data_IF_689395888953
#
_entry.id   IF_689395888953
#
_cell.length_a   1.000
_cell.length_b   1.000
_cell.length_c   1.000
_cell.angle_alpha   90.00
_cell.angle_beta   90.00
_cell.angle_gamma   90.00
#
_symmetry.space_group_name_H-M   'P 1'
#
loop_
_entity.id
_entity.type
_entity.pdbx_description
1 polymer ?
#
# COMPACT_ATOMS: atom_id res chain seq x y z
N UNK A 1 23.45 13.69 4.12
CA UNK A 1 23.59 12.71 5.15
C UNK A 1 23.73 11.67 4.90
N UNK A 2 24.45 10.13 5.02
CA UNK A 2 24.36 9.30 4.55
C UNK A 2 23.48 8.20 5.23
N UNK A 3 22.54 7.64 4.97
CA UNK A 3 21.33 6.79 5.58
C UNK A 3 22.36 5.25 5.97
N UNK A 4 21.87 5.10 7.49
CA UNK A 4 23.01 3.70 7.95
C UNK A 4 22.29 2.65 7.29
N UNK A 5 23.17 1.76 6.98
CA UNK A 5 23.05 -0.07 6.99
C UNK A 5 22.68 -0.58 8.41
N UNK A 6 21.52 -0.81 8.94
CA UNK A 6 21.49 -2.00 10.14
C UNK A 6 21.14 -3.37 9.88
N UNK A 7 21.62 -3.90 10.25
CA UNK A 7 21.69 -5.59 10.86
C UNK A 7 20.22 -6.24 10.75
N UNK A 8 19.95 -5.58 12.68
CA UNK A 8 19.02 -5.67 13.40
C UNK A 8 18.10 -4.38 13.48
N UNK A 9 16.85 -5.38 13.67
CA UNK A 9 15.90 -4.08 13.72
C UNK A 9 15.82 -3.74 15.30
N UNK A 10 15.88 -4.59 16.31
CA UNK A 10 15.95 -4.31 17.53
C UNK A 10 16.01 -2.72 18.34
N UNK A 11 17.19 -2.61 17.96
CA UNK A 11 18.00 -1.36 18.26
C UNK A 11 16.55 -0.24 18.16
N UNK A 12 16.74 -0.15 16.56
CA UNK A 12 15.98 1.17 16.23
C UNK A 12 14.15 1.01 17.08
N UNK A 13 13.66 -0.07 17.12
CA UNK A 13 12.62 -0.76 16.77
C UNK A 13 12.21 0.00 18.41
N UNK A 14 12.69 0.07 19.86
CA UNK A 14 12.82 0.35 21.12
C UNK A 14 12.35 1.94 20.91
N UNK A 15 12.42 2.67 20.30
CA UNK A 15 12.28 4.07 19.71
C UNK A 15 10.75 4.40 19.73
N UNK A 16 9.79 3.22 19.02
CA UNK A 16 8.67 3.37 18.25
C UNK A 16 7.49 2.56 19.09
N UNK A 17 6.20 2.87 19.19
CA UNK A 17 5.37 2.05 19.40
C UNK A 17 4.09 1.85 18.61
N UNK A 18 4.02 2.00 17.08
CA UNK A 18 3.58 1.57 16.29
C UNK A 18 4.26 1.30 14.62
N UNK A 19 4.80 0.00 14.56
CA UNK A 19 5.27 -0.08 13.28
C UNK A 19 3.84 -0.30 11.71
N UNK A 20 3.95 0.89 11.18
CA UNK A 20 3.09 0.39 9.93
C UNK A 20 4.16 -0.12 8.68
N UNK A 21 3.91 -1.90 8.78
CA UNK A 21 4.70 -2.74 7.55
C UNK A 21 4.16 -3.14 6.60
N UNK A 22 4.93 -2.49 4.98
CA UNK A 22 4.36 -3.10 3.93
C UNK A 22 4.41 -4.23 4.18
N UNK A 23 3.63 -5.44 3.02
CA UNK A 23 3.14 -6.16 3.07
C UNK A 23 3.76 -7.49 1.98
N UNK A 24 3.46 -6.73 0.69
CA UNK A 24 4.61 -7.82 -0.45
C UNK A 24 6.01 -6.91 -0.17
N UNK A 25 6.71 -8.12 -0.40
CA UNK A 25 8.32 -7.69 -0.68
C UNK A 25 9.14 -7.80 0.93
N UNK A 26 7.96 -7.50 2.11
CA UNK A 26 8.59 -7.61 3.68
C UNK A 26 8.24 -8.46 4.22
N UNK A 27 6.86 -9.00 4.22
CA UNK A 27 6.41 -10.25 4.60
C UNK A 27 6.59 -11.36 3.80
N UNK A 28 5.91 -11.16 2.56
CA UNK A 28 6.07 -12.08 1.86
C UNK A 28 6.18 -12.32 0.25
N UNK A 29 6.21 -13.19 -0.63
CA UNK A 29 6.98 -12.74 -1.84
C UNK A 29 5.91 -13.26 -3.22
N UNK A 30 4.62 -13.61 -2.05
CA UNK A 30 3.84 -14.51 -2.72
C UNK A 30 3.60 -15.68 -2.98
N UNK A 31 4.49 -15.89 -2.74
CA UNK A 31 4.74 -17.84 -2.60
C UNK A 31 4.67 -18.47 -1.29
N UNK A 32 5.54 -17.27 -0.32
CA UNK A 32 6.05 -17.86 0.75
C UNK A 32 5.76 -16.90 1.62
N UNK A 33 5.75 -16.69 3.08
CA UNK A 33 6.23 -15.70 4.08
C UNK A 33 7.24 -16.10 4.04
N UNK A 34 8.29 -14.58 4.79
CA UNK A 34 9.47 -14.73 5.08
C UNK A 34 9.55 -14.69 6.88
N UNK A 35 9.90 -15.81 7.19
CA UNK A 35 10.17 -16.31 8.52
C UNK A 35 10.65 -14.91 9.74
N UNK A 36 11.59 -14.37 9.15
CA UNK A 36 12.42 -13.50 9.61
C UNK A 36 11.82 -12.31 9.83
N UNK A 37 11.00 -12.11 8.82
CA UNK A 37 9.99 -10.36 9.48
C UNK A 37 9.07 -10.91 10.03
N UNK A 38 7.90 -12.02 10.00
CA UNK A 38 7.20 -12.67 10.77
C UNK A 38 7.57 -12.11 12.33
N UNK A 39 8.71 -13.02 12.64
CA UNK A 39 9.50 -13.08 13.70
C UNK A 39 9.64 -11.88 14.49
N UNK A 40 10.69 -10.83 13.70
CA UNK A 40 10.61 -9.71 13.87
C UNK A 40 9.16 -8.63 13.90
N UNK A 41 7.98 -9.27 13.45
CA UNK A 41 6.83 -8.29 14.26
C UNK A 41 6.41 -8.63 15.70
N UNK A 42 6.49 -10.36 15.16
CA UNK A 42 5.85 -10.67 16.46
C UNK A 42 6.86 -10.43 17.73
N UNK A 43 7.69 -10.14 17.68
CA UNK A 43 9.09 -9.33 19.05
C UNK A 43 9.11 -8.29 19.33
N UNK A 44 8.27 -7.34 17.94
CA UNK A 44 7.92 -5.93 18.30
C UNK A 44 6.21 -6.14 19.25
N UNK A 45 6.00 -7.06 18.63
CA UNK A 45 4.47 -6.85 19.50
C UNK A 45 4.77 -7.50 20.90
N UNK A 46 5.44 -8.50 21.39
CA UNK A 46 5.61 -8.89 22.69
C UNK A 46 6.34 -7.62 23.71
N UNK A 47 6.78 -6.64 23.15
CA UNK A 47 7.32 -5.83 23.56
C UNK A 47 6.43 -4.60 24.04
N UNK A 48 5.38 -4.72 23.64
CA UNK A 48 4.17 -4.00 23.71
C UNK A 48 3.57 -2.94 22.57
N UNK A 49 4.88 -2.99 21.50
CA UNK A 49 4.73 -2.20 20.28
C UNK A 49 2.94 -2.95 19.51
N UNK A 50 2.72 -2.31 18.64
CA UNK A 50 1.64 -2.49 17.47
C UNK A 50 1.77 -2.53 16.37
N UNK A 51 1.88 -3.91 15.82
CA UNK A 51 2.59 -3.82 14.49
C UNK A 51 0.86 -3.63 13.76
N UNK A 52 1.55 -3.28 12.31
CA UNK A 52 -0.12 -2.44 11.36
C UNK A 52 0.45 -3.51 10.30
N UNK A 53 -0.27 -4.16 9.91
CA UNK A 53 0.51 -4.10 8.37
C UNK A 53 -0.60 -3.31 7.29
N UNK A 54 0.26 -2.34 6.53
CA UNK A 54 -0.62 -1.57 5.39
C UNK A 54 0.15 -1.95 3.73
N UNK A 55 -1.33 -2.09 3.56
CA UNK A 55 -1.32 -2.49 1.68
C UNK A 55 -1.68 -1.61 0.54
N UNK A 56 -1.58 -1.85 -0.75
CA UNK A 56 -1.95 -1.24 -1.59
C UNK A 56 -3.42 -1.94 -2.62
N UNK A 57 -3.33 -3.34 -1.46
CA UNK A 57 -4.56 -4.63 -1.90
C UNK A 57 -5.53 -3.54 -2.47
N UNK A 58 -6.23 -3.97 -3.91
CA UNK A 58 -7.45 -3.17 -3.63
C UNK A 58 -8.75 -4.22 -3.04
N UNK A 59 -8.64 -4.53 -2.10
CA UNK A 59 -9.02 -5.82 -0.78
C UNK A 59 -9.27 -5.50 0.51
N UNK A 60 -10.60 -6.33 0.68
CA UNK A 60 -10.75 -5.96 2.69
C UNK A 60 -9.38 -6.39 3.26
N UNK A 61 -9.08 -6.21 4.06
CA UNK A 61 -8.00 -6.49 5.25
C UNK A 61 -8.23 -8.04 5.67
N UNK A 62 -9.62 -8.25 5.55
CA UNK A 62 -9.84 -9.87 5.76
C UNK A 62 -9.75 -10.49 4.59
N UNK A 63 -9.87 -10.32 3.71
CA UNK A 63 -9.39 -10.83 2.53
C UNK A 63 -8.01 -11.22 2.24
N UNK A 64 -6.84 -10.09 2.72
CA UNK A 64 -5.44 -9.74 2.86
C UNK A 64 -5.10 -11.02 3.98
N UNK A 65 -6.13 -10.92 4.97
CA UNK A 65 -5.34 -11.74 6.09
C UNK A 65 -5.43 -12.95 5.52
N UNK A 66 -6.47 -13.73 4.75
CA UNK A 66 -6.88 -14.73 4.66
C UNK A 66 -5.47 -15.34 3.41
N UNK A 67 -5.26 -14.42 2.59
CA UNK A 67 -3.92 -14.90 1.71
C UNK A 67 -2.76 -15.04 2.57
N UNK A 68 -2.59 -14.34 3.36
CA UNK A 68 -1.47 -14.14 4.39
C UNK A 68 -1.25 -15.32 4.89
N UNK A 69 -2.63 -16.04 5.39
CA UNK A 69 -3.04 -17.39 6.28
C UNK A 69 -2.41 -18.48 5.69
N UNK A 70 -2.68 -18.47 3.93
CA UNK A 70 -1.87 -19.36 3.09
C UNK A 70 -0.64 -19.61 2.83
N UNK A 71 -0.20 -18.22 2.83
CA UNK A 71 1.43 -17.80 2.86
C UNK A 71 2.43 -18.64 4.03
N UNK A 72 1.26 -18.59 5.19
CA UNK A 72 2.20 -19.01 6.19
C UNK A 72 2.62 -18.03 7.30
N UNK A 73 1.91 -17.03 7.45
CA UNK A 73 2.39 -15.50 7.69
C UNK A 73 1.26 -15.67 9.32
N UNK A 74 2.42 -15.72 10.27
CA UNK A 74 1.44 -16.06 11.41
C UNK A 74 0.68 -14.88 11.88
N UNK A 75 -0.87 -15.33 12.28
CA UNK A 75 -2.02 -14.14 12.83
C UNK A 75 -1.35 -12.55 14.08
N UNK A 76 -0.24 -13.34 14.91
CA UNK A 76 -0.12 -12.92 16.02
C UNK A 76 0.96 -12.04 15.72
N UNK A 77 1.84 -12.20 14.62
CA UNK A 77 3.05 -11.10 13.88
C UNK A 77 2.21 -10.31 13.84
N UNK A 78 0.79 -9.47 13.54
CA UNK A 78 0.52 -8.02 13.49
C UNK A 78 -0.74 -8.03 14.25
N UNK A 79 -1.39 -6.86 14.49
CA UNK A 79 -2.37 -6.49 15.33
C UNK A 79 -3.40 -6.26 14.49
N UNK A 80 -3.34 -5.69 13.42
CA UNK A 80 -4.29 -5.22 12.28
C UNK A 80 -4.05 -5.36 11.06
N UNK A 81 -4.84 -5.15 9.80
CA UNK A 81 -4.34 -5.13 8.25
C UNK A 81 -4.85 -3.84 8.25
N UNK A 82 -4.52 -2.78 7.33
CA UNK A 82 -4.94 -1.70 6.97
C UNK A 82 -4.30 -1.55 5.25
N UNK A 83 -5.87 -2.01 4.66
CA UNK A 83 -5.75 -1.85 2.97
C UNK A 83 -6.03 -0.71 2.30
N UNK A 84 -5.45 -0.42 1.19
CA UNK A 84 -6.45 0.41 0.27
C UNK A 84 -7.80 -0.06 -0.41
N UNK A 85 -8.06 -0.77 -0.48
CA UNK A 85 -9.37 -1.87 -0.75
C UNK A 85 -10.19 -1.48 0.96
N UNK A 86 -10.06 -1.26 2.27
CA UNK A 86 -11.02 -0.75 3.74
C UNK A 86 -11.10 0.96 3.19
N UNK A 87 -10.07 1.81 2.85
CA UNK A 87 -9.98 2.89 3.07
C UNK A 87 -10.94 3.03 1.54
N UNK A 88 -11.04 2.55 0.73
CA UNK A 88 -12.22 2.64 -0.38
C UNK A 88 -13.18 2.10 -0.21
N UNK A 89 -13.44 0.77 0.35
CA UNK A 89 -15.00 0.77 1.17
C UNK A 89 -15.43 1.63 2.12
N UNK A 90 -14.48 2.11 2.97
CA UNK A 90 -14.86 3.49 3.86
C UNK A 90 -15.71 4.71 2.43
N UNK A 91 -14.91 4.61 1.51
CA UNK A 91 -15.42 6.49 0.59
C UNK A 91 -16.69 5.64 0.37
N UNK A 92 -16.53 4.84 -0.61
CA UNK A 92 -17.92 4.41 -1.23
C UNK A 92 -19.14 4.23 0.19
N UNK A 93 -18.88 3.68 1.06
CA UNK A 93 -20.39 3.73 2.58
C UNK A 93 -20.25 5.25 2.63
N UNK A 94 -19.59 6.56 2.57
CA UNK A 94 -19.72 7.58 3.09
C UNK A 94 -20.62 8.05 1.72
N UNK A 95 -20.48 7.78 0.16
CA UNK A 95 -21.19 8.34 -0.92
C UNK A 95 -22.30 7.89 -1.28
N UNK A 96 -23.22 6.58 -0.41
CA UNK A 96 -24.20 6.11 -0.76
C UNK A 96 -25.38 7.53 0.05
N UNK A 97 -26.46 6.87 -1.33
CA UNK A 97 -26.54 5.70 -2.03
C UNK A 97 -26.22 6.42 -3.65
N UNK A 98 -25.53 7.24 -3.67
CA UNK A 98 -25.03 7.28 -5.36
C UNK A 98 -24.48 6.33 -5.65
N UNK A 99 -24.83 5.94 -7.09
CA UNK A 99 -24.33 5.33 -8.00
C UNK A 99 -23.17 5.35 -8.23
N UNK A 100 -22.52 3.73 -8.37
CA UNK A 100 -21.30 3.63 -8.87
C UNK A 100 -20.80 3.03 -9.97
N UNK A 101 -19.42 3.32 -11.22
CA UNK A 101 -19.53 2.73 -12.33
C UNK A 101 -18.19 2.19 -11.51
N UNK A 102 -17.95 0.64 -11.60
CA UNK A 102 -16.90 -0.31 -10.94
C UNK A 102 -15.80 -0.27 -12.56
N UNK A 103 -14.70 -0.13 -12.09
CA UNK A 103 -13.71 0.42 -13.42
C UNK A 103 -12.36 -0.62 -12.77
N UNK A 104 -12.95 -2.11 -13.02
CA UNK A 104 -12.08 -3.19 -12.37
C UNK A 104 -12.24 -4.32 -13.00
N UNK A 105 -11.46 -5.52 -12.40
CA UNK A 105 -11.72 -7.17 -12.47
C UNK A 105 -12.96 -7.55 -11.53
N UNK A 106 -13.31 -8.90 -12.03
CA UNK A 106 -15.03 -9.23 -11.31
C UNK A 106 -14.23 -9.35 -9.68
N UNK A 107 -12.75 -10.16 -9.81
CA UNK A 107 -12.20 -10.76 -8.47
C UNK A 107 -12.42 -9.63 -7.51
N UNK A 108 -12.24 -8.28 -7.48
CA UNK A 108 -12.22 -6.95 -6.93
C UNK A 108 -13.48 -6.59 -6.37
N UNK A 109 -14.78 -6.94 -7.19
CA UNK A 109 -15.76 -6.52 -5.86
C UNK A 109 -16.24 -7.21 -4.49
N UNK A 110 -15.49 -7.74 -4.47
CA UNK A 110 -15.26 -7.89 -3.18
C UNK A 110 -14.73 -6.78 -2.28
N UNK A 111 -14.45 -5.84 -2.71
CA UNK A 111 -14.47 -4.19 -2.15
C UNK A 111 -16.44 -3.56 -1.90
N UNK A 112 -16.71 -4.09 -2.77
CA UNK A 112 -18.26 -3.81 -2.27
C UNK A 112 -18.98 -4.64 -1.27
N UNK A 113 -18.35 -5.56 -0.74
CA UNK A 113 -19.65 -6.79 0.21
C UNK A 113 -20.36 -6.20 1.05
N UNK A 114 -21.08 -6.65 1.85
CA UNK A 114 -21.71 -5.85 2.58
C UNK A 114 -22.53 -4.66 2.87
N UNK A 115 -22.26 -3.82 1.41
CA UNK A 115 -22.33 -2.38 1.52
C UNK A 115 -23.92 -2.44 0.31
N UNK A 116 -24.52 -1.47 0.10
CA UNK A 116 -25.84 -1.30 -0.04
C UNK A 116 -25.50 -0.47 -1.66
N UNK A 117 -25.22 -0.86 -2.70
CA UNK A 117 -24.04 -0.02 -3.76
C UNK A 117 -24.80 -0.37 -4.64
N UNK A 118 -25.45 0.45 -5.57
CA UNK A 118 -25.87 0.31 -6.72
C UNK A 118 -24.96 0.44 -8.12
N UNK A 119 -24.85 -0.37 -8.17
CA UNK A 119 -23.88 -0.04 -9.90
C UNK A 119 -24.83 0.28 -11.09
N UNK A 120 -23.95 0.73 -11.82
CA UNK A 120 -24.64 1.76 -12.80
C UNK A 120 -23.47 1.26 -14.45
N UNK A 121 -24.10 1.49 -15.25
CA UNK A 121 -23.23 2.05 -16.81
C UNK A 121 -22.59 3.18 -16.80
N UNK A 122 -21.32 3.48 -16.89
CA UNK A 122 -20.94 4.72 -16.99
C UNK A 122 -21.64 5.67 -17.32
N UNK A 123 -22.32 5.85 -18.48
CA UNK A 123 -23.18 6.91 -18.30
C UNK A 123 -24.04 7.21 -17.16
N UNK A 124 -24.40 6.52 -16.71
CA UNK A 124 -25.52 6.89 -16.45
C UNK A 124 -25.13 6.73 -14.56
N UNK A 125 -23.47 6.91 -14.11
CA UNK A 125 -22.98 6.64 -13.11
C UNK A 125 -22.48 7.67 -12.34
N UNK A 126 -22.53 8.02 -11.11
CA UNK A 126 -22.36 9.70 -10.30
C UNK A 126 -20.69 9.53 -9.72
N UNK A 127 -19.88 8.45 -9.36
CA UNK A 127 -19.18 8.08 -9.65
C UNK A 127 -18.31 6.96 -9.97
N UNK A 128 -16.65 6.74 -10.32
CA UNK A 128 -16.06 5.65 -10.40
C UNK A 128 -14.90 5.30 -8.85
N UNK A 129 -15.26 3.62 -9.30
CA UNK A 129 -14.28 2.93 -7.96
C UNK A 129 -13.08 2.54 -9.13
N UNK A 130 -12.11 2.82 -9.10
CA UNK A 130 -11.03 2.05 -10.45
C UNK A 130 -9.96 1.02 -9.24
N UNK A 131 -10.47 0.03 -9.31
CA UNK A 131 -9.74 -1.10 -8.74
C UNK A 131 -8.64 -1.65 -9.88
N UNK A 132 -8.51 -1.28 -11.25
CA UNK A 132 -7.49 -1.91 -11.73
C UNK A 132 -7.98 -1.62 -13.42
N UNK A 133 -7.37 -2.71 -14.69
CA UNK A 133 -8.39 -2.86 -15.50
C UNK A 133 -9.13 -4.18 -15.44
N UNK A 134 -10.05 -4.30 -16.42
CA UNK A 134 -10.95 -5.08 -16.57
C UNK A 134 -10.17 -6.67 -16.83
N UNK A 135 -9.12 -6.45 -17.73
CA UNK A 135 -8.41 -7.70 -17.99
C UNK A 135 -6.93 -7.42 -18.04
N UNK A 136 -6.08 -7.23 -16.72
CA UNK A 136 -5.22 -7.14 -16.66
C UNK A 136 -3.84 -7.50 -17.19
N UNK A 137 -4.02 -9.02 -17.85
CA UNK A 137 -3.03 -9.52 -18.79
C UNK A 137 -2.90 -9.56 -20.19
N UNK A 138 -4.06 -8.81 -20.40
CA UNK A 138 -4.03 -8.10 -22.27
C UNK A 138 -3.75 -6.66 -22.22
N UNK A 139 -4.65 -6.70 -21.39
CA UNK A 139 -4.84 -4.37 -21.82
C UNK A 139 -3.80 -3.39 -21.12
N UNK A 140 -3.86 -2.63 -21.17
CA UNK A 140 -2.84 -1.42 -21.19
C UNK A 140 -3.91 -0.24 -20.97
N UNK A 141 -3.21 0.60 -20.03
CA UNK A 141 -3.46 1.88 -20.26
C UNK A 141 -4.31 2.72 -21.06
N UNK A 142 -3.48 2.59 -22.37
CA UNK A 142 -4.17 2.86 -23.68
C UNK A 142 -5.27 2.48 -24.39
N UNK A 143 -5.46 1.57 -23.82
CA UNK A 143 -6.78 0.77 -24.40
C UNK A 143 -8.09 1.27 -23.37
N UNK A 144 -7.71 2.47 -22.62
CA UNK A 144 -8.84 3.23 -21.92
C UNK A 144 -9.09 4.47 -22.35
N UNK A 145 -7.81 4.89 -23.44
CA UNK A 145 -8.32 6.33 -23.81
C UNK A 145 -9.27 7.01 -23.98
N UNK A 146 -10.73 6.49 -24.20
CA UNK A 146 -11.63 6.98 -24.71
C UNK A 146 -12.63 6.78 -23.18
N UNK A 147 -13.05 5.50 -22.79
CA UNK A 147 -13.64 5.84 -21.42
C UNK A 147 -13.61 6.83 -20.72
N UNK A 148 -11.61 7.30 -20.62
CA UNK A 148 -11.65 8.22 -19.43
C UNK A 148 -11.22 9.54 -20.24
N UNK A 149 -11.53 9.80 -21.43
CA UNK A 149 -11.90 10.93 -22.00
C UNK A 149 -13.63 11.07 -21.84
N UNK A 150 -14.41 9.83 -21.79
CA UNK A 150 -15.89 10.16 -21.68
C UNK A 150 -15.80 10.27 -19.97
N UNK A 151 -15.55 10.02 -19.08
CA UNK A 151 -15.35 9.91 -18.08
C UNK A 151 -15.01 11.56 -17.84
N UNK A 152 -14.21 12.32 -18.09
CA UNK A 152 -13.36 13.50 -18.00
C UNK A 152 -14.91 14.61 -18.42
N UNK A 153 -15.38 14.47 -19.81
CA UNK A 153 -16.43 15.30 -20.38
C UNK A 153 -17.69 15.07 -19.33
N UNK A 154 -17.48 13.69 -18.69
CA UNK A 154 -18.84 13.94 -17.33
C UNK A 154 -18.73 14.48 -16.19
N UNK A 155 -16.69 15.04 -16.11
CA UNK A 155 -16.04 15.67 -14.74
C UNK A 155 -16.62 14.42 -13.67
N UNK A 156 -16.78 12.80 -13.56
CA UNK A 156 -16.88 12.00 -13.11
C UNK A 156 -15.36 12.04 -11.78
N UNK A 157 -15.84 11.86 -10.65
CA UNK A 157 -14.72 11.95 -9.88
C UNK A 157 -14.29 10.25 -9.53
N UNK A 158 -13.25 9.91 -9.76
CA UNK A 158 -12.61 9.16 -9.63
C UNK A 158 -12.13 8.48 -8.19
N UNK A 159 -12.06 7.24 -7.77
CA UNK A 159 -11.48 6.56 -5.76
C UNK A 159 -10.87 5.48 -6.75
N UNK A 160 -9.45 5.61 -6.83
CA UNK A 160 -8.36 4.54 -6.95
C UNK A 160 -8.21 3.65 -5.82
N UNK A 161 -8.37 2.81 -6.08
CA UNK A 161 -8.12 1.72 -5.39
C UNK A 161 -7.50 0.85 -5.02
N UNK A 162 -6.00 1.02 -5.46
CA UNK A 162 -4.76 0.64 -5.89
C UNK A 162 -3.62 1.59 -6.55
N UNK A 163 -3.28 2.68 -5.71
CA UNK A 163 -2.29 3.46 -6.52
C UNK A 163 -0.79 3.18 -7.24
N UNK A 164 -0.84 1.82 -6.72
CA UNK A 164 0.31 1.04 -7.81
C UNK A 164 0.54 1.45 -9.49
N UNK A 165 1.48 1.41 -9.85
CA UNK A 165 1.42 1.90 -11.32
C UNK A 165 1.30 0.49 -11.80
N UNK A 166 2.23 -0.79 -11.27
CA UNK A 166 2.59 -2.12 -12.24
C UNK A 166 2.73 -2.72 -10.43
N UNK A 167 2.54 -4.03 -10.83
CA UNK A 167 3.10 -4.90 -9.71
C UNK A 167 3.74 -6.55 -10.64
N UNK A 168 4.46 -7.00 -10.19
CA UNK A 168 4.84 -8.34 -10.68
C UNK A 168 3.66 -9.53 -10.25
N UNK A 169 3.50 -10.01 -11.09
CA UNK A 169 2.92 -11.42 -11.27
C UNK A 169 4.04 -12.31 -11.69
N UNK A 170 4.42 -13.14 -11.22
CA UNK A 170 5.31 -14.33 -11.39
C UNK A 170 6.67 -13.30 -12.27
N UNK A 171 7.18 -13.55 -13.71
CA UNK A 171 7.73 -12.84 -14.58
C UNK A 171 7.78 -11.82 -15.15
N UNK A 172 6.32 -11.35 -14.62
CA UNK A 172 5.20 -10.74 -16.26
C UNK A 172 4.87 -9.24 -14.98
N UNK A 173 5.33 -7.88 -15.59
CA UNK A 173 4.58 -6.44 -15.02
C UNK A 173 3.38 -6.40 -15.60
N UNK A 174 2.30 -6.42 -14.46
CA UNK A 174 0.94 -6.11 -14.68
C UNK A 174 0.62 -4.84 -14.33
N UNK A 175 -0.43 -4.06 -15.22
CA UNK A 175 -0.54 -2.77 -14.75
C UNK A 175 -1.53 -2.64 -13.56
N UNK A 176 -1.89 -1.51 -12.61
CA UNK A 176 -2.74 -1.68 -11.62
C UNK A 176 -3.65 -0.08 -11.53
N UNK A 177 -4.79 -0.08 -11.06
CA UNK A 177 -5.29 0.98 -11.17
C UNK A 177 -4.72 2.39 -10.84
N UNK A 178 -3.72 2.26 -10.29
CA UNK A 178 -3.05 3.71 -10.61
C UNK A 178 -2.33 4.48 -11.59
N UNK A 179 -1.83 3.33 -12.84
CA UNK A 179 -1.89 3.85 -13.96
C UNK A 179 -2.88 4.37 -14.74
N UNK A 180 -4.00 3.67 -14.47
CA UNK A 180 -5.31 4.43 -15.07
C UNK A 180 -5.96 6.08 -14.09
N UNK A 181 -5.63 5.96 -13.08
CA UNK A 181 -5.56 6.91 -12.00
C UNK A 181 -4.49 8.32 -12.87
N UNK A 182 -3.52 7.92 -12.91
CA UNK A 182 -2.47 8.69 -13.48
C UNK A 182 -2.85 9.39 -14.53
N UNK A 183 -3.49 8.45 -15.62
CA UNK A 183 -4.00 8.75 -17.22
C UNK A 183 -5.37 9.74 -16.97
N UNK A 184 -5.69 9.59 -16.44
CA UNK A 184 -7.58 10.21 -16.05
C UNK A 184 -6.79 11.51 -15.54
N UNK A 185 -5.88 11.75 -14.04
CA UNK A 185 -5.48 12.95 -13.81
C UNK A 185 -4.59 13.52 -14.70
N UNK A 186 -3.98 13.30 -15.65
CA UNK A 186 -3.60 14.14 -16.37
C UNK A 186 -4.34 14.36 -18.04
N UNK A 187 -5.75 14.38 -18.03
CA UNK A 187 -6.48 14.57 -18.53
C UNK A 187 -7.40 15.75 -17.50
N UNK A 188 -6.95 16.08 -16.42
CA UNK A 188 -7.70 17.01 -15.95
C UNK A 188 -8.80 16.39 -15.10
N UNK A 189 -8.89 14.97 -14.87
CA UNK A 189 -9.80 14.22 -13.70
C UNK A 189 -9.47 13.89 -12.65
N UNK A 190 -10.75 14.52 -11.78
CA UNK A 190 -10.46 14.35 -10.47
C UNK A 190 -9.93 12.84 -9.78
N UNK A 191 -9.02 13.23 -9.15
CA UNK A 191 -8.98 11.20 -8.31
C UNK A 191 -8.93 11.56 -7.13
N UNK A 192 -9.48 10.61 -6.44
CA UNK A 192 -8.93 10.31 -5.06
C UNK A 192 -7.96 8.71 -4.84
N UNK A 193 -6.59 8.46 -4.28
CA UNK A 193 -5.66 7.44 -3.90
C UNK A 193 -6.12 7.30 -2.78
N UNK A 194 -6.55 6.06 -2.54
CA UNK A 194 -6.59 5.46 -1.42
C UNK A 194 -5.54 4.57 -0.77
N UNK A 195 -4.60 4.46 -1.31
CA UNK A 195 -3.38 3.73 -0.55
C UNK A 195 -2.33 4.48 -0.79
N UNK A 196 -0.72 4.30 -0.48
CA UNK A 196 0.25 4.45 -0.01
C UNK A 196 0.83 5.38 -2.04
N UNK A 197 1.36 5.90 -1.73
CA UNK A 197 1.82 7.24 -0.60
C UNK A 197 1.01 8.45 -0.29
N UNK A 198 -0.08 8.29 -0.66
CA UNK A 198 -1.30 8.99 -0.32
C UNK A 198 -1.86 9.03 1.71
N UNK A 199 -2.05 10.49 1.48
CA UNK A 199 -2.77 10.48 2.97
C UNK A 199 -4.04 9.41 3.61
N UNK A 200 -4.76 9.07 2.71
CA UNK A 200 -6.04 8.25 3.40
C UNK A 200 -5.53 7.02 3.82
N UNK A 201 -4.67 6.32 3.51
CA UNK A 201 -4.51 4.86 3.92
C UNK A 201 -3.17 4.97 5.67
N UNK A 202 -2.69 5.99 5.67
CA UNK A 202 -1.99 6.61 6.67
C UNK A 202 -3.43 7.24 8.08
N UNK A 203 -3.96 7.97 7.46
CA UNK A 203 -4.40 8.24 8.33
C UNK A 203 -5.99 7.09 8.94
N UNK A 204 -5.75 6.44 8.07
CA UNK A 204 -6.99 5.09 8.42
C UNK A 204 -5.69 3.84 9.85
N UNK A 205 -4.72 3.97 9.31
CA UNK A 205 -3.54 3.13 9.98
C UNK A 205 -3.77 3.70 10.89
N UNK A 206 -2.97 5.03 11.56
CA UNK A 206 -2.96 5.67 12.78
C UNK A 206 -4.49 5.49 13.25
N UNK A 207 -5.65 6.05 13.18
CA UNK A 207 -6.85 5.30 13.45
C UNK A 207 -6.60 4.13 14.00
N UNK A 208 -6.38 3.26 13.18
CA UNK A 208 -6.60 1.38 13.60
C UNK A 208 -5.51 1.47 14.83
N UNK A 209 -4.63 2.20 14.33
CA UNK A 209 -3.39 2.52 15.58
C UNK A 209 -4.29 2.45 17.26
N UNK A 210 -4.58 3.84 16.98
CA UNK A 210 -5.55 4.11 18.13
C UNK A 210 -6.40 3.73 19.04
N UNK A 211 -7.63 2.53 18.10
CA UNK A 211 -8.27 2.06 18.36
C UNK A 211 -8.05 0.97 19.11
N UNK A 212 -6.77 0.37 18.83
CA UNK A 212 -5.78 -0.95 18.99
C UNK A 212 -5.26 -0.52 20.65
N UNK A 213 -5.09 0.53 20.81
CA UNK A 213 -4.47 1.10 21.83
C UNK A 213 -5.47 1.78 22.90
N UNK A 214 -6.69 1.58 23.04
CA UNK A 214 -7.44 2.29 23.80
C UNK A 214 -7.86 3.94 23.54
N UNK A 215 -7.87 3.98 22.45
CA UNK A 215 -8.28 5.66 22.23
C UNK A 215 -7.45 6.61 22.02
N UNK A 216 -6.36 5.98 21.97
CA UNK A 216 -5.16 7.15 22.11
C UNK A 216 -4.01 7.29 20.92
N UNK A 217 -4.26 7.75 20.37
CA UNK A 217 -3.54 8.54 19.28
C UNK A 217 -2.76 8.37 19.14
N UNK A 218 -1.20 7.66 18.56
CA UNK A 218 0.56 7.37 18.88
C UNK A 218 0.60 9.44 18.20
N UNK A 219 1.67 9.82 18.71
CA UNK A 219 2.28 10.54 18.45
C UNK A 219 3.48 10.27 17.25
N UNK A 220 3.73 10.92 16.17
CA UNK A 220 3.99 10.60 14.74
C UNK A 220 5.59 10.19 15.02
N UNK A 221 6.26 10.93 16.02
CA UNK A 221 7.59 10.45 16.13
C UNK A 221 7.68 9.00 16.75
N UNK A 222 6.48 8.15 17.22
CA UNK A 222 6.72 6.97 17.73
C UNK A 222 6.15 6.28 17.03
N UNK A 223 5.84 6.48 15.82
CA UNK A 223 5.25 5.57 14.46
C UNK A 223 6.48 5.41 13.57
N UNK A 224 6.45 4.07 13.14
CA UNK A 224 7.54 3.40 12.39
C UNK A 224 6.87 3.23 10.67
N UNK A 225 7.26 3.19 9.67
CA UNK A 225 6.83 2.78 8.84
C UNK A 225 8.21 1.73 8.02
N UNK A 226 7.90 0.59 7.41
CA UNK A 226 8.69 -0.13 6.84
C UNK A 226 8.21 -0.23 5.70
N UNK A 227 9.04 -0.43 4.37
CA UNK A 227 8.67 -1.21 3.12
C UNK A 227 9.61 -1.13 2.02
N UNK A 228 9.21 -1.79 1.10
CA UNK A 228 11.12 -1.85 -0.10
C UNK A 228 10.62 -0.66 -0.91
N UNK A 229 9.45 0.35 -1.31
CA UNK A 229 9.16 0.88 -2.32
C UNK A 229 9.70 2.54 -2.30
N UNK A 230 10.31 3.18 -2.61
CA UNK A 230 10.76 4.73 -2.47
C UNK A 230 9.55 5.38 -3.24
N UNK A 231 8.57 5.15 -4.24
CA UNK A 231 7.66 5.68 -4.73
C UNK A 231 6.41 5.75 -4.08
N UNK A 232 5.90 4.46 -3.39
CA UNK A 232 4.46 4.41 -2.82
C UNK A 232 5.14 4.61 -1.05
N UNK A 233 6.29 3.87 -0.40
CA UNK A 233 6.35 3.58 1.16
C UNK A 233 7.11 4.76 1.50
N UNK A 234 8.03 5.03 1.11
CA UNK A 234 8.93 5.92 1.52
C UNK A 234 8.77 7.33 1.03
N UNK A 235 8.24 7.50 -0.01
CA UNK A 235 7.53 9.10 -0.02
C UNK A 235 6.34 9.36 0.55
N UNK A 236 5.27 8.13 1.08
CA UNK A 236 4.21 8.32 1.92
C UNK A 236 4.11 8.89 2.98
N UNK A 237 5.47 7.93 4.03
CA UNK A 237 6.14 8.03 5.08
C UNK A 237 6.21 9.40 5.28
N UNK A 238 7.25 9.70 4.69
CA UNK A 238 7.94 10.95 4.64
C UNK A 238 6.70 12.29 4.14
N UNK A 239 6.00 12.30 3.51
CA UNK A 239 4.97 13.29 3.23
C UNK A 239 4.10 13.07 4.49
N UNK A 240 3.94 11.62 5.27
CA UNK A 240 2.72 11.82 6.41
C UNK A 240 4.01 12.35 7.72
N UNK A 241 5.32 12.76 7.45
CA UNK A 241 5.85 12.78 8.63
C UNK A 241 6.17 11.59 9.72
N UNK A 242 6.49 10.54 9.47
CA UNK A 242 7.02 9.53 9.71
C UNK A 242 8.09 8.88 9.57
N UNK A 243 8.56 8.31 10.45
CA UNK A 243 10.09 8.07 10.24
C UNK A 243 9.97 6.38 9.36
N UNK A 244 11.28 5.72 9.08
CA UNK A 244 10.90 5.23 7.57
C UNK A 244 12.31 4.22 7.41
N UNK A 245 12.40 2.82 7.57
CA UNK A 245 12.74 1.79 7.42
C UNK A 245 12.88 1.28 5.88
N UNK A 246 13.76 1.64 4.94
CA UNK A 246 13.63 0.80 3.69
C UNK A 246 14.45 -0.74 3.77
N UNK A 247 13.62 -1.25 3.15
CA UNK A 247 13.72 -2.79 2.97
C UNK A 247 14.54 -3.33 1.77
N UNK A 248 15.48 -3.99 1.57
CA UNK A 248 16.18 -3.90 -0.07
C UNK A 248 15.88 -5.33 -0.77
N UNK A 249 15.99 -6.22 -0.15
CA UNK A 249 15.49 -7.60 -1.02
C UNK A 249 14.31 -7.89 -0.94
N UNK A 250 13.36 -6.96 -1.35
CA UNK A 250 12.19 -7.49 -2.06
C UNK A 250 12.95 -7.22 -3.77
N UNK A 251 10.93 -7.12 -4.49
CA UNK A 251 11.07 -6.49 -5.68
C UNK A 251 12.26 -5.90 -6.57
N UNK A 252 12.38 -4.88 -5.68
CA UNK A 252 13.34 -3.57 -6.55
C UNK A 252 14.70 -3.91 -6.27
N UNK A 253 15.02 -4.99 -5.51
CA UNK A 253 16.65 -5.73 -5.23
C UNK A 253 17.37 -5.17 -6.44
N UNK A 254 17.11 -5.57 -7.90
CA UNK A 254 17.92 -5.28 -9.06
C UNK A 254 18.74 -4.07 -8.96
N UNK A 255 17.58 -3.22 -8.74
CA UNK A 255 17.67 -1.72 -8.92
C UNK A 255 18.74 -1.43 -8.13
N UNK A 256 19.32 -1.35 -7.18
CA UNK A 256 19.95 -1.28 -6.09
C UNK A 256 21.07 -2.07 -5.77
N UNK A 257 21.26 -2.84 -6.72
CA UNK A 257 22.42 -3.77 -6.82
C UNK A 257 22.30 -5.58 -6.63
N UNK A 258 22.54 -6.02 -5.36
CA UNK A 258 22.13 -7.36 -5.54
C UNK A 258 21.51 -7.59 -4.06
N UNK A 259 20.30 -8.72 -4.30
CA UNK A 259 19.15 -9.20 -2.49
C UNK A 259 20.58 -9.44 -1.67
N UNK A 260 21.53 -9.77 -1.67
CA UNK A 260 23.02 -9.79 -1.16
C UNK A 260 23.68 -8.65 -0.35
N UNK A 261 23.66 -7.91 -1.31
CA UNK A 261 25.01 -6.59 -1.25
C UNK A 261 23.98 -5.59 -1.81
N UNK A 262 23.59 -4.67 -1.28
CA UNK A 262 22.69 -3.39 -1.70
C UNK A 262 23.74 -2.40 -2.11
N UNK A 263 23.80 -1.70 -2.84
CA UNK A 263 24.55 -0.43 -3.14
C UNK A 263 24.27 0.80 -2.82
N UNK A 264 24.59 0.78 -1.51
CA UNK A 264 24.20 2.13 -0.55
C UNK A 264 24.67 3.49 -1.08
N UNK A 265 25.64 3.21 -2.03
CA UNK A 265 25.50 4.66 -2.81
C UNK A 265 24.50 5.38 -3.99
N UNK A 266 24.47 4.02 -5.16
CA UNK A 266 22.82 4.47 -5.59
C UNK A 266 21.57 4.06 -4.47
N UNK A 267 21.50 3.46 -3.89
CA UNK A 267 20.08 3.77 -2.96
C UNK A 267 20.02 5.54 -2.71
N UNK A 268 21.20 6.04 -1.52
CA UNK A 268 21.49 7.19 -1.33
C UNK A 268 21.65 8.67 -2.53
N UNK A 269 21.65 8.14 -3.87
CA UNK A 269 21.32 8.72 -4.52
C UNK A 269 19.79 8.83 -4.87
N UNK A 270 19.56 7.44 -5.02
CA UNK A 270 17.86 7.73 -5.19
C UNK A 270 16.76 8.24 -4.35
N UNK A 271 17.63 8.33 -2.76
CA UNK A 271 16.90 9.17 -1.61
C UNK A 271 16.69 10.44 -2.04
N UNK A 272 18.03 10.62 -2.22
CA UNK A 272 18.29 11.98 -3.27
C UNK A 272 17.42 12.86 -3.81
N UNK A 273 17.49 11.78 -5.35
CA UNK A 273 16.27 12.02 -6.34
C UNK A 273 14.74 12.44 -5.74
N UNK A 274 14.70 11.33 -5.16
CA UNK A 274 13.09 11.33 -3.88
C UNK A 274 12.91 12.64 -3.42
N UNK A 275 14.02 13.39 -3.11
CA UNK A 275 13.74 14.59 -1.56
C UNK A 275 13.34 13.59 -0.46
N UNK A 276 13.89 12.31 0.09
CA UNK A 276 13.34 11.78 1.01
C UNK A 276 14.79 10.90 1.72
N UNK A 277 14.86 10.94 3.23
CA UNK A 277 15.31 10.23 4.18
C UNK A 277 15.31 8.97 4.70
N UNK A 278 15.55 7.65 4.17
CA UNK A 278 14.92 6.80 5.60
C UNK A 278 15.85 7.08 6.99
N UNK A 279 15.35 6.30 7.83
CA UNK A 279 15.83 6.42 9.55
C UNK A 279 17.16 5.47 9.20
N UNK A 280 16.83 4.28 8.51
CA UNK A 280 17.64 3.27 8.34
C UNK A 280 17.32 2.59 7.07
N UNK A 281 18.29 1.69 6.27
CA UNK A 281 18.12 0.95 5.16
C UNK A 281 18.07 -1.21 6.27
N UNK A 282 17.75 -1.64 5.98
CA UNK A 282 17.81 -3.15 6.22
C UNK A 282 17.60 -3.75 4.60
N UNK A 283 18.60 -5.35 5.04
CA UNK A 283 18.33 -6.34 3.56
C UNK A 283 17.00 -7.03 3.76
N UNK A 284 16.65 -7.39 5.16
CA UNK A 284 15.21 -7.86 5.15
C UNK A 284 14.83 -7.31 6.82
N UNK A 285 13.81 -7.15 6.86
CA UNK A 285 13.07 -7.40 8.61
C UNK A 285 13.75 -8.18 9.03
N UNK A 286 14.47 -7.86 10.26
CA UNK A 286 15.23 -9.06 11.06
C UNK A 286 15.28 -8.79 12.23
N UNK A 287 15.07 -9.39 13.37
CA UNK A 287 14.71 -8.86 14.86
C UNK A 287 16.30 -8.81 15.37
#
# INVERSE_FOLDING_TARGET
MTTPFIENFEPLARDYDVLLCDVWGVIHNGLAAFPAACDALLRFRERGGTAILITNAPRAGESVARILDRLGVPRDAYAAITSSGDVTRGIVASRLPQTVFHLGPERDLSIFAGLDVTFAALEAADYVVCSGLFDDTTETPASYRDMLAAMRARSLFMVCANPDMVVERGDTLVYCAGALADAYAALGGAVLYCGKPHAPIYDAALQTAAALRGGIAPARRRVLASGDSVRTDLKGAAAFGLDYVFVTSAIHAEEYGSREAPDMAALNATFAAAAVVPKAVMRALVW
#
